data_IF_412690597972
#
_entry.id   IF_412690597972
#
_cell.length_a   1.000
_cell.length_b   1.000
_cell.length_c   1.000
_cell.angle_alpha   90.00
_cell.angle_beta   90.00
_cell.angle_gamma   90.00
#
_symmetry.space_group_name_H-M   'P 1'
#
loop_
_entity.id
_entity.type
_entity.pdbx_description
1 polymer ?
#
# COMPACT_ATOMS: atom_id res chain seq x y z
N UNK A 1 24.63 10.74 61.12
CA UNK A 1 25.69 12.37 60.81
C UNK A 1 27.18 12.19 60.84
N UNK A 2 27.64 13.11 59.50
CA UNK A 2 26.85 13.99 58.45
C UNK A 2 27.68 13.29 57.24
N UNK A 3 26.68 13.10 56.05
CA UNK A 3 26.88 13.09 54.72
C UNK A 3 28.49 13.91 54.09
N UNK A 4 28.43 13.41 52.83
CA UNK A 4 28.50 13.74 51.97
C UNK A 4 30.28 13.87 51.36
N UNK A 5 30.57 13.18 50.19
CA UNK A 5 31.20 13.53 49.45
C UNK A 5 32.45 13.20 48.84
N UNK A 6 32.52 12.81 47.28
CA UNK A 6 33.61 12.82 46.26
C UNK A 6 34.96 11.32 46.38
N UNK A 7 34.90 10.79 45.46
CA UNK A 7 34.69 10.60 43.77
C UNK A 7 36.41 10.86 43.65
N UNK A 8 36.84 9.33 43.30
CA UNK A 8 37.86 8.90 42.56
C UNK A 8 38.16 7.61 42.52
N UNK A 9 39.12 7.35 41.43
CA UNK A 9 39.81 5.77 41.61
C UNK A 9 38.54 4.65 41.09
N UNK A 10 38.72 4.21 39.91
CA UNK A 10 40.16 3.69 39.13
C UNK A 10 39.66 3.55 37.57
N UNK A 11 40.33 4.14 36.33
CA UNK A 11 40.36 3.89 35.13
C UNK A 11 41.52 3.18 35.15
N UNK A 12 41.62 1.49 35.02
CA UNK A 12 43.16 0.56 34.74
C UNK A 12 42.74 -0.66 33.67
N UNK A 13 43.47 -0.89 33.08
CA UNK A 13 43.66 -1.93 31.97
C UNK A 13 42.73 -1.94 31.09
N UNK A 14 42.98 -1.31 29.41
CA UNK A 14 42.98 -1.89 28.12
C UNK A 14 44.03 -2.73 27.74
N UNK A 15 43.77 -3.36 26.83
CA UNK A 15 44.95 -3.97 25.91
C UNK A 15 46.01 -4.88 26.57
N UNK A 16 45.74 -6.07 25.89
CA UNK A 16 46.65 -7.22 24.70
C UNK A 16 46.31 -8.43 24.90
N UNK A 17 45.81 -9.33 23.31
CA UNK A 17 45.63 -9.89 23.28
C UNK A 17 44.86 -10.80 22.15
N UNK A 18 46.21 -10.38 21.02
CA UNK A 18 45.31 -10.67 19.50
C UNK A 18 45.86 -12.09 18.96
N UNK A 19 45.38 -12.95 18.14
CA UNK A 19 45.53 -14.21 16.79
C UNK A 19 45.10 -15.47 17.89
N UNK A 20 44.02 -16.38 16.78
CA UNK A 20 43.93 -16.48 15.63
C UNK A 20 42.67 -17.23 15.85
N UNK A 21 42.57 -17.24 14.53
CA UNK A 21 42.01 -18.13 13.38
C UNK A 21 41.29 -17.57 12.39
N UNK A 22 41.85 -17.79 11.10
CA UNK A 22 41.29 -17.47 9.25
C UNK A 22 41.67 -18.54 8.51
N UNK A 23 40.65 -19.46 8.17
CA UNK A 23 40.81 -19.98 6.54
C UNK A 23 39.09 -21.21 6.88
N UNK A 24 38.76 -20.99 6.03
CA UNK A 24 38.84 -21.05 4.60
C UNK A 24 37.38 -20.98 3.89
N UNK A 25 37.14 -20.32 2.86
CA UNK A 25 35.60 -20.69 2.10
C UNK A 25 35.75 -21.98 1.44
N UNK A 26 34.64 -22.89 1.03
CA UNK A 26 34.44 -23.45 -0.26
C UNK A 26 33.29 -24.51 0.53
N UNK A 27 32.21 -23.88 -0.16
CA UNK A 27 31.33 -25.03 -0.79
C UNK A 27 31.09 -24.99 -2.08
N UNK A 28 31.15 -26.03 -2.82
CA UNK A 28 29.91 -26.22 -3.55
C UNK A 28 29.29 -28.12 -3.41
N UNK A 29 28.41 -28.41 -3.58
CA UNK A 29 27.71 -29.69 -3.92
C UNK A 29 26.30 -29.46 -3.81
N UNK A 30 25.97 -28.38 -5.15
CA UNK A 30 24.76 -28.50 -5.66
C UNK A 30 25.28 -30.27 -7.00
N UNK A 31 24.14 -31.34 -6.17
CA UNK A 31 23.43 -32.25 -7.51
C UNK A 31 22.33 -31.54 -8.29
N UNK A 32 22.50 -31.25 -9.57
CA UNK A 32 22.05 -30.79 -10.28
C UNK A 32 21.93 -32.42 -11.38
N UNK A 33 20.25 -32.52 -11.02
CA UNK A 33 20.18 -33.89 -12.07
C UNK A 33 19.40 -33.26 -13.09
N UNK A 34 19.97 -33.72 -14.17
CA UNK A 34 19.71 -33.14 -15.65
C UNK A 34 18.35 -34.10 -15.84
N UNK A 35 17.54 -33.54 -16.86
CA UNK A 35 16.21 -33.66 -16.86
C UNK A 35 16.23 -33.27 -18.84
N UNK A 36 15.90 -34.05 -19.53
CA UNK A 36 16.19 -33.72 -21.14
C UNK A 36 15.57 -33.28 -21.73
N UNK A 37 15.28 -32.05 -22.38
CA UNK A 37 14.48 -31.83 -23.48
C UNK A 37 13.45 -32.84 -24.03
N UNK A 38 12.44 -33.04 -23.68
CA UNK A 38 11.41 -33.66 -25.12
C UNK A 38 10.32 -32.54 -25.46
N UNK A 39 10.67 -32.36 -26.90
CA UNK A 39 10.16 -31.33 -27.89
C UNK A 39 8.83 -32.10 -28.16
N UNK A 40 7.44 -31.55 -27.74
CA UNK A 40 6.41 -31.88 -28.42
C UNK A 40 6.16 -31.28 -30.05
N UNK A 41 6.15 -31.74 -30.99
CA UNK A 41 6.13 -31.47 -31.98
C UNK A 41 4.65 -31.42 -32.74
N UNK A 42 4.29 -30.10 -32.61
CA UNK A 42 3.03 -29.91 -33.66
C UNK A 42 2.54 -30.09 -34.05
N UNK A 43 2.08 -31.41 -35.06
CA UNK A 43 1.11 -31.84 -35.96
C UNK A 43 0.10 -31.34 -35.87
N UNK A 44 -0.24 -30.62 -37.50
CA UNK A 44 -1.08 -30.38 -38.35
C UNK A 44 -1.38 -31.74 -39.24
N UNK A 45 -2.95 -32.07 -39.57
CA UNK A 45 -3.07 -32.73 -40.23
C UNK A 45 -4.64 -32.02 -40.92
N UNK A 46 -4.26 -31.52 -42.45
CA UNK A 46 -5.56 -31.32 -43.02
C UNK A 46 -6.29 -32.32 -43.80
N UNK A 47 -7.01 -32.70 -44.09
CA UNK A 47 -7.99 -33.00 -45.20
C UNK A 47 -9.81 -33.02 -44.87
N UNK A 48 -10.30 -32.20 -45.34
CA UNK A 48 -11.40 -32.60 -46.55
C UNK A 48 -12.16 -33.67 -46.52
N UNK A 49 -13.62 -33.11 -47.08
CA UNK A 49 -14.05 -32.77 -47.91
C UNK A 49 -16.06 -33.42 -48.10
N UNK A 50 -16.58 -32.48 -48.16
CA UNK A 50 -17.79 -32.64 -49.04
C UNK A 50 -18.57 -31.77 -49.17
N UNK A 51 -19.22 -31.33 -50.27
CA UNK A 51 -19.97 -30.30 -51.01
C UNK A 51 -21.20 -30.49 -51.96
N UNK A 52 -22.52 -30.21 -51.25
CA UNK A 52 -23.17 -30.60 -52.19
C UNK A 52 -24.51 -29.42 -52.70
N UNK A 53 -24.09 -28.92 -53.90
CA UNK A 53 -24.67 -27.59 -54.57
C UNK A 53 -26.04 -28.63 -55.14
N UNK A 54 -27.58 -27.43 -54.79
CA UNK A 54 -28.19 -28.36 -55.76
C UNK A 54 -28.77 -26.61 -55.93
N UNK A 55 -29.33 -26.58 -57.35
CA UNK A 55 -29.80 -25.12 -57.98
C UNK A 55 -30.64 -24.35 -57.92
N UNK A 56 -31.06 -23.26 -58.45
CA UNK A 56 -31.86 -22.18 -58.43
C UNK A 56 -32.98 -21.59 -59.82
N UNK A 57 -34.20 -21.45 -59.22
CA UNK A 57 -34.96 -20.35 -59.45
C UNK A 57 -36.15 -21.28 -61.14
N UNK A 58 -37.14 -20.47 -61.31
CA UNK A 58 -38.22 -19.89 -59.70
C UNK A 58 -39.91 -19.65 -60.54
N UNK A 59 -40.46 -18.67 -59.71
CA UNK A 59 -41.79 -18.32 -59.79
C UNK A 59 -43.11 -19.35 -59.08
N UNK A 60 -44.15 -18.48 -58.52
CA UNK A 60 -44.82 -17.53 -58.35
C UNK A 60 -45.45 -17.01 -57.25
N UNK A 61 -45.81 -15.90 -56.58
CA UNK A 61 -46.46 -15.43 -55.81
C UNK A 61 -47.43 -15.49 -55.65
N UNK A 62 -48.24 -15.32 -54.03
CA UNK A 62 -49.25 -15.96 -52.77
C UNK A 62 -49.43 -15.08 -51.68
N UNK A 63 -50.03 -13.92 -51.75
CA UNK A 63 -49.61 -13.28 -50.47
C UNK A 63 -50.85 -13.94 -49.16
N UNK A 64 -50.13 -13.93 -48.40
CA UNK A 64 -50.77 -14.42 -47.06
C UNK A 64 -49.98 -13.30 -45.73
N UNK A 65 -51.12 -12.48 -45.02
CA UNK A 65 -50.84 -11.69 -44.31
C UNK A 65 -50.96 -12.14 -42.87
N UNK A 66 -49.99 -12.45 -42.40
CA UNK A 66 -49.91 -13.23 -40.56
C UNK A 66 -49.63 -12.15 -39.74
N UNK A 67 -50.42 -11.75 -38.85
CA UNK A 67 -50.72 -10.38 -37.65
C UNK A 67 -49.60 -10.72 -36.97
N UNK A 68 -47.94 -9.61 -36.96
CA UNK A 68 -47.20 -9.64 -36.07
C UNK A 68 -47.54 -8.86 -34.89
N UNK A 69 -47.61 -9.81 -33.70
CA UNK A 69 -48.00 -9.18 -32.72
C UNK A 69 -47.14 -8.44 -32.20
N UNK A 70 -46.80 -7.08 -32.49
CA UNK A 70 -45.71 -6.32 -31.70
C UNK A 70 -45.80 -6.21 -30.00
N UNK A 71 -45.00 -7.52 -29.84
CA UNK A 71 -44.97 -6.73 -27.90
C UNK A 71 -44.08 -5.54 -28.04
N UNK A 72 -44.93 -4.39 -27.39
CA UNK A 72 -43.80 -3.26 -26.98
C UNK A 72 -43.41 -3.57 -25.82
N UNK A 73 -41.33 -3.52 -26.26
CA UNK A 73 -40.68 -3.46 -25.27
C UNK A 73 -41.05 -2.39 -24.14
N UNK A 74 -41.67 -2.29 -22.94
CA UNK A 74 -41.34 -1.41 -22.25
C UNK A 74 -39.88 -1.14 -21.76
N UNK A 75 -39.73 0.24 -22.47
CA UNK A 75 -38.00 0.73 -21.69
C UNK A 75 -38.40 0.43 -20.58
N UNK A 76 -37.63 0.20 -19.58
CA UNK A 76 -37.60 0.30 -17.52
C UNK A 76 -37.14 1.60 -17.72
N UNK A 77 -37.65 2.60 -17.19
CA UNK A 77 -37.34 3.89 -16.94
C UNK A 77 -35.73 3.55 -16.49
N UNK A 78 -34.88 4.66 -16.49
CA UNK A 78 -33.85 4.53 -16.01
C UNK A 78 -33.80 4.73 -14.34
N UNK A 79 -33.69 3.89 -13.33
CA UNK A 79 -33.82 4.55 -11.78
C UNK A 79 -33.11 5.56 -11.91
N UNK A 80 -33.48 7.30 -11.62
CA UNK A 80 -32.64 7.73 -11.59
C UNK A 80 -32.02 7.89 -9.55
N UNK A 81 -30.56 7.18 -10.00
CA UNK A 81 -30.09 6.84 -8.78
C UNK A 81 -29.60 8.36 -8.07
N UNK A 82 -29.90 8.78 -6.83
CA UNK A 82 -30.09 10.05 -6.22
C UNK A 82 -28.70 10.45 -6.03
N UNK A 83 -28.02 11.09 -6.76
CA UNK A 83 -26.71 11.78 -6.25
C UNK A 83 -26.51 12.08 -4.73
N UNK A 84 -26.14 11.51 -4.24
CA UNK A 84 -25.51 11.35 -2.89
C UNK A 84 -24.38 12.36 -2.82
N UNK A 85 -23.72 13.48 -2.75
CA UNK A 85 -23.01 14.02 -2.68
C UNK A 85 -21.48 13.03 -1.61
N UNK A 86 -20.55 12.65 -2.14
CA UNK A 86 -19.62 12.41 -1.18
C UNK A 86 -19.18 13.44 -0.14
N UNK A 87 -18.92 13.03 1.04
CA UNK A 87 -18.57 13.50 2.49
C UNK A 87 -17.42 14.35 2.47
N UNK A 88 -16.66 15.53 2.00
CA UNK A 88 -16.26 15.79 2.31
C UNK A 88 -14.76 15.81 2.98
N UNK A 89 -13.41 15.42 2.52
CA UNK A 89 -12.53 14.89 3.48
C UNK A 89 -12.17 16.24 4.51
N UNK A 90 -11.30 15.86 5.25
CA UNK A 90 -10.78 16.76 6.56
C UNK A 90 -9.78 17.55 5.56
N UNK A 91 -8.87 17.50 4.68
CA UNK A 91 -8.39 18.16 4.17
C UNK A 91 -9.24 19.34 3.01
N UNK A 92 -9.89 18.41 2.62
CA UNK A 92 -10.95 19.70 1.80
C UNK A 92 -12.01 20.80 3.23
N UNK A 93 -12.49 20.14 4.19
CA UNK A 93 -12.98 21.06 5.00
C UNK A 93 -11.69 22.12 5.67
N UNK A 94 -10.65 21.78 5.86
CA UNK A 94 -9.92 22.89 5.98
C UNK A 94 -9.27 23.42 4.78
N UNK A 95 -9.74 23.52 3.79
CA UNK A 95 -9.09 24.80 2.53
C UNK A 95 -7.52 24.40 1.94
N UNK A 96 -7.26 22.64 2.59
CA UNK A 96 -5.72 22.56 1.91
C UNK A 96 -5.46 22.06 0.33
N UNK A 97 -6.64 21.95 -0.32
CA UNK A 97 -6.39 21.87 -1.39
C UNK A 97 -6.20 23.43 -2.52
N UNK A 98 -6.45 24.72 -1.95
CA UNK A 98 -6.60 25.59 -2.40
C UNK A 98 -5.35 26.41 -2.34
N UNK A 99 -3.95 25.64 -1.99
CA UNK A 99 -2.73 26.18 -2.60
C UNK A 99 -2.54 26.69 -3.79
N UNK A 100 -1.47 27.06 -4.43
CA UNK A 100 -0.74 26.93 -5.88
C UNK A 100 0.01 26.00 -5.65
N UNK A 101 -0.34 24.94 -6.70
CA UNK A 101 0.85 23.88 -6.74
C UNK A 101 1.49 23.87 -8.28
N UNK A 102 2.48 23.80 -8.36
CA UNK A 102 2.80 24.11 -9.80
C UNK A 102 3.14 22.57 -10.51
N UNK A 103 2.90 21.25 -10.06
CA UNK A 103 2.27 20.19 -10.04
C UNK A 103 1.26 19.92 -10.13
N UNK A 104 0.10 20.78 -9.76
CA UNK A 104 -1.28 20.14 -10.43
C UNK A 104 -1.20 19.06 -9.64
N UNK A 105 -1.16 18.57 -8.08
CA UNK A 105 -1.69 17.48 -7.31
C UNK A 105 -3.01 17.71 -6.98
N UNK A 106 -3.18 16.53 -6.40
CA UNK A 106 -4.71 16.31 -6.12
C UNK A 106 -5.11 16.21 -4.71
N UNK A 107 -3.25 15.99 -4.08
CA UNK A 107 -3.49 15.76 -2.99
C UNK A 107 -3.09 17.03 -2.47
N UNK A 108 -3.67 17.60 -1.74
CA UNK A 108 -3.88 18.30 -0.52
C UNK A 108 -2.85 18.69 0.22
N UNK A 109 -1.74 17.61 0.73
CA UNK A 109 -0.76 17.73 1.19
C UNK A 109 0.00 16.58 0.71
N UNK A 110 1.77 17.33 -0.29
CA UNK A 110 2.64 16.16 -0.03
C UNK A 110 3.88 16.50 0.48
N UNK A 111 4.90 15.42 0.61
CA UNK A 111 5.96 15.44 0.68
C UNK A 111 6.43 14.48 0.06
N UNK A 112 7.90 15.56 -0.58
CA UNK A 112 8.70 14.24 -1.16
C UNK A 112 10.56 14.65 -1.23
N UNK A 113 10.84 13.78 -0.41
CA UNK A 113 12.42 13.88 -0.08
C UNK A 113 13.18 13.07 -0.67
N UNK A 114 14.43 13.19 -0.52
CA UNK A 114 15.48 12.43 -0.87
C UNK A 114 15.30 11.29 0.43
N UNK A 115 15.85 9.90 0.58
CA UNK A 115 15.63 9.22 1.35
C UNK A 115 17.41 9.31 2.18
N UNK A 116 18.25 9.29 0.90
CA UNK A 116 19.74 9.64 1.67
C UNK A 116 20.19 10.59 1.99
N UNK A 117 20.01 11.97 1.38
CA UNK A 117 20.22 13.20 1.72
C UNK A 117 19.39 14.37 2.85
N UNK A 118 17.92 13.70 3.12
CA UNK A 118 16.93 14.06 3.84
C UNK A 118 16.37 15.14 2.71
N UNK A 119 17.12 16.09 1.59
CA UNK A 119 17.29 17.18 0.86
C UNK A 119 15.46 16.90 0.65
N UNK A 120 14.44 18.03 1.12
CA UNK A 120 13.28 18.45 0.37
C UNK A 120 13.01 18.66 -0.84
N UNK A 121 12.82 17.91 -1.47
CA UNK A 121 12.39 18.18 -3.18
C UNK A 121 11.25 19.04 -3.19
N UNK A 122 9.91 18.71 -2.83
CA UNK A 122 8.47 19.12 -3.04
C UNK A 122 7.98 19.37 -1.36
N UNK A 123 7.44 20.04 -0.90
CA UNK A 123 6.63 20.61 -0.02
C UNK A 123 5.28 21.40 -0.18
N UNK A 124 4.03 20.88 0.14
CA UNK A 124 3.09 21.36 0.41
C UNK A 124 2.00 20.59 1.36
N UNK A 125 2.02 21.53 2.49
CA UNK A 125 0.96 21.01 3.49
C UNK A 125 1.56 20.37 4.48
N UNK A 126 3.02 20.40 4.31
CA UNK A 126 3.41 18.79 5.06
C UNK A 126 3.86 19.08 6.76
N UNK A 127 3.02 20.09 7.38
CA UNK A 127 2.32 19.78 8.53
C UNK A 127 1.03 19.59 8.98
N UNK A 128 0.13 19.72 7.83
CA UNK A 128 -0.83 19.32 8.11
C UNK A 128 -1.58 17.76 8.83
N UNK A 129 -1.93 17.51 9.84
CA UNK A 129 -2.15 16.89 10.62
C UNK A 129 -3.69 16.36 10.32
N UNK A 130 -3.77 14.91 9.54
CA UNK A 130 -4.91 14.46 9.02
C UNK A 130 -5.10 12.87 9.06
N UNK A 131 -6.26 12.54 9.08
CA UNK A 131 -6.48 10.93 8.84
C UNK A 131 -5.84 10.39 7.78
N UNK A 132 -4.84 9.47 7.84
CA UNK A 132 -4.14 8.39 7.12
C UNK A 132 -5.08 7.39 6.47
N UNK A 133 -5.92 7.22 6.92
CA UNK A 133 -6.65 6.09 6.72
C UNK A 133 -5.38 4.60 6.82
N UNK A 134 -5.63 3.47 6.00
CA UNK A 134 -4.37 2.31 6.16
C UNK A 134 -3.25 2.46 6.19
N UNK A 135 -2.73 3.80 5.73
CA UNK A 135 -1.22 3.90 5.89
C UNK A 135 -0.73 3.54 7.24
N UNK A 136 -1.74 3.70 8.44
CA UNK A 136 -1.53 3.02 9.88
C UNK A 136 -1.30 1.52 9.77
N UNK A 137 -1.08 1.07 8.54
CA UNK A 137 -0.71 -0.83 8.64
C UNK A 137 0.60 -0.83 8.63
N UNK A 138 1.25 0.48 8.06
CA UNK A 138 2.80 -0.01 7.74
C UNK A 138 3.44 0.45 9.38
N UNK A 139 3.24 1.21 10.36
CA UNK A 139 3.62 0.48 11.63
C UNK A 139 3.18 -0.40 12.37
N UNK A 140 1.85 -0.86 12.03
CA UNK A 140 1.25 -2.45 12.15
C UNK A 140 2.37 -3.33 12.00
N UNK A 141 2.42 -2.94 10.78
CA UNK A 141 3.49 -4.35 10.24
C UNK A 141 5.08 -4.22 10.55
N UNK A 142 5.69 -3.09 11.50
CA UNK A 142 6.74 -2.40 11.97
C UNK A 142 6.68 -2.87 13.19
N UNK A 143 5.71 -2.98 14.27
CA UNK A 143 5.25 -3.39 15.53
C UNK A 143 5.55 -4.84 14.98
N UNK A 144 4.62 -5.18 14.19
CA UNK A 144 4.98 -7.07 14.49
C UNK A 144 6.06 -7.49 13.92
N UNK A 145 6.68 -7.18 13.12
CA UNK A 145 7.96 -7.37 12.57
C UNK A 145 9.08 -7.45 13.28
N UNK A 146 9.32 -6.42 14.22
CA UNK A 146 10.17 -6.10 15.58
C UNK A 146 9.60 -6.76 16.94
N UNK A 147 8.78 -7.63 17.09
CA UNK A 147 8.12 -8.20 18.17
C UNK A 147 8.79 -9.51 17.47
N UNK A 148 9.35 -10.49 16.33
CA UNK A 148 9.77 -11.48 15.97
C UNK A 148 8.92 -12.86 16.46
N UNK A 149 7.40 -12.13 16.75
CA UNK A 149 6.50 -13.79 16.80
C UNK A 149 6.50 -14.94 15.88
N UNK A 150 5.99 -15.90 15.95
CA UNK A 150 6.19 -16.72 15.07
C UNK A 150 5.33 -16.70 13.79
N UNK A 151 5.91 -16.43 12.98
CA UNK A 151 5.02 -16.29 11.51
C UNK A 151 4.10 -17.33 11.17
N UNK A 152 4.39 -18.46 11.41
CA UNK A 152 3.68 -20.03 11.49
C UNK A 152 2.51 -19.89 12.14
N UNK A 153 2.53 -19.09 13.12
CA UNK A 153 1.19 -19.28 14.32
C UNK A 153 -0.01 -18.94 13.67
N UNK A 154 -0.99 -20.22 13.83
CA UNK A 154 -2.03 -19.42 13.17
C UNK A 154 -3.12 -18.81 13.86
N UNK A 155 -4.20 -17.66 13.26
CA UNK A 155 -4.83 -16.51 13.62
C UNK A 155 -5.87 -17.12 12.92
N UNK A 156 -7.01 -17.19 14.14
CA UNK A 156 -8.39 -16.99 13.10
C UNK A 156 -8.91 -15.53 13.48
N UNK A 157 -10.07 -15.48 12.16
CA UNK A 157 -10.48 -14.41 12.57
C UNK A 157 -11.33 -14.21 12.97
N UNK A 158 -12.09 -13.44 14.12
CA UNK A 158 -13.10 -13.33 15.35
C UNK A 158 -13.98 -12.26 14.54
N UNK A 159 -14.76 -12.29 15.25
CA UNK A 159 -16.46 -11.38 15.73
C UNK A 159 -15.72 -9.96 15.47
N UNK A 160 -14.47 -9.86 16.55
CA UNK A 160 -13.91 -8.52 17.23
C UNK A 160 -13.31 -7.51 16.09
N UNK A 161 -12.62 -8.52 14.70
CA UNK A 161 -11.85 -8.12 13.95
C UNK A 161 -12.59 -7.54 12.63
N UNK A 162 -14.47 -7.59 12.86
CA UNK A 162 -15.42 -7.52 12.02
C UNK A 162 -15.28 -5.48 12.45
N UNK A 163 -14.93 -4.80 11.29
CA UNK A 163 -15.43 -3.41 11.36
C UNK A 163 -16.62 -3.19 11.62
N UNK A 164 -17.01 -2.11 12.19
CA UNK A 164 -18.36 -1.68 12.34
C UNK A 164 -18.20 -0.28 12.48
N UNK A 165 -16.63 0.31 12.44
CA UNK A 165 -17.09 2.16 12.16
C UNK A 165 -17.40 1.94 11.02
N UNK A 166 -16.76 2.00 9.59
CA UNK A 166 -16.97 1.98 8.51
C UNK A 166 -17.67 0.89 7.65
N UNK A 167 -18.30 0.33 8.07
CA UNK A 167 -18.64 -0.94 7.34
C UNK A 167 -18.31 -1.31 5.80
N UNK A 168 -16.89 -1.55 6.09
CA UNK A 168 -15.81 -1.79 5.15
C UNK A 168 -15.93 -3.61 4.61
N UNK A 169 -15.85 -4.24 3.96
CA UNK A 169 -16.23 -5.44 3.23
C UNK A 169 -14.50 -6.20 3.59
N UNK A 170 -14.92 -7.04 3.95
CA UNK A 170 -13.25 -8.17 4.02
C UNK A 170 -14.03 -9.60 3.32
N UNK A 171 -12.86 -9.99 2.38
CA UNK A 171 -12.78 -11.40 2.11
C UNK A 171 -12.94 -12.52 3.07
N UNK A 172 -11.80 -12.36 4.42
CA UNK A 172 -11.68 -13.26 5.18
C UNK A 172 -13.14 -13.29 5.85
N UNK A 173 -13.57 -14.02 6.04
CA UNK A 173 -15.11 -14.04 7.02
C UNK A 173 -14.11 -14.74 8.23
N UNK A 174 -15.54 -14.56 9.21
CA UNK A 174 -15.46 -14.90 10.45
C UNK A 174 -15.02 -16.19 10.88
N UNK A 175 -13.84 -17.12 11.35
CA UNK A 175 -13.65 -18.27 11.21
C UNK A 175 -12.18 -18.76 10.17
N UNK A 176 -11.90 -17.75 9.41
CA UNK A 176 -11.14 -17.86 8.46
C UNK A 176 -9.39 -18.26 9.68
N UNK A 177 -8.93 -18.72 9.34
CA UNK A 177 -7.68 -19.10 9.93
C UNK A 177 -6.31 -18.82 8.87
N UNK A 178 -5.54 -18.02 9.07
CA UNK A 178 -3.89 -18.13 8.20
C UNK A 178 -3.35 -17.70 9.35
N UNK A 179 -1.70 -18.11 8.63
CA UNK A 179 -0.84 -17.68 9.93
C UNK A 179 -0.40 -16.66 9.73
N UNK A 180 0.22 -16.12 10.71
CA UNK A 180 0.83 -14.62 11.18
C UNK A 180 1.56 -14.15 9.94
N UNK A 181 2.70 -14.55 9.41
CA UNK A 181 2.79 -13.99 7.83
C UNK A 181 2.06 -14.12 6.83
N UNK A 182 0.87 -14.80 6.60
CA UNK A 182 -0.12 -14.74 5.54
C UNK A 182 -1.25 -13.26 6.29
N UNK A 183 -1.75 -12.88 7.38
CA UNK A 183 -2.04 -12.07 7.64
C UNK A 183 -1.57 -10.74 7.94
N UNK A 184 0.21 -10.55 8.08
CA UNK A 184 1.27 -9.91 8.11
C UNK A 184 1.04 -8.59 5.97
N UNK A 185 0.95 -10.17 5.65
CA UNK A 185 1.31 -9.74 3.86
C UNK A 185 -0.01 -9.05 3.28
N UNK A 186 -1.62 -9.85 3.34
CA UNK A 186 -2.42 -9.55 3.04
C UNK A 186 -2.51 -7.79 4.10
N UNK A 187 -2.44 -7.34 5.14
CA UNK A 187 -2.39 -6.58 5.64
C UNK A 187 -1.64 -5.22 4.87
N UNK A 188 -0.43 -5.37 4.76
CA UNK A 188 0.49 -4.40 3.81
C UNK A 188 0.05 -4.52 2.41
N UNK A 189 0.05 -5.75 1.45
CA UNK A 189 0.12 -5.57 0.13
C UNK A 189 -1.28 -5.08 -0.04
N UNK A 190 -2.58 -6.01 0.30
CA UNK A 190 -3.83 -5.44 -0.14
C UNK A 190 -4.76 -4.99 0.84
N UNK A 191 -4.14 -4.04 2.04
CA UNK A 191 -4.72 -3.42 2.87
C UNK A 191 -5.59 -4.14 3.54
N UNK A 192 -5.79 -5.66 3.85
CA UNK A 192 -6.95 -6.25 4.49
C UNK A 192 -6.73 -5.74 5.83
N UNK A 193 -7.77 -5.59 6.54
CA UNK A 193 -8.45 -4.56 7.28
C UNK A 193 -8.76 -5.72 8.61
N UNK A 194 -8.85 -7.02 8.31
CA UNK A 194 -9.85 -7.99 9.45
C UNK A 194 -8.07 -8.73 9.79
N UNK A 195 -7.22 -9.05 8.98
CA UNK A 195 -6.15 -9.39 9.09
C UNK A 195 -4.83 -8.51 10.22
N UNK A 196 -5.19 -7.18 9.87
CA UNK A 196 -4.25 -6.00 10.57
C UNK A 196 -4.97 -6.40 11.62
N UNK A 197 -6.29 -6.13 12.14
CA UNK A 197 -7.13 -6.14 13.32
C UNK A 197 -6.65 -7.44 14.12
N UNK A 198 -6.71 -8.56 13.42
CA UNK A 198 -5.71 -9.87 14.38
C UNK A 198 -4.90 -9.80 14.72
N UNK A 199 -3.70 -8.74 13.68
CA UNK A 199 -2.51 -9.16 14.09
C UNK A 199 -1.82 -8.16 15.36
N UNK A 200 -3.27 -7.34 15.57
CA UNK A 200 -3.37 -6.27 16.86
C UNK A 200 -3.88 -7.02 18.12
N UNK A 201 -4.92 -7.25 17.84
CA UNK A 201 -5.47 -8.29 18.90
C UNK A 201 -5.18 -9.49 19.55
N UNK A 202 -4.08 -10.16 18.39
CA UNK A 202 -3.36 -11.34 18.78
C UNK A 202 -2.13 -10.96 19.71
N UNK A 203 -1.86 -9.92 19.54
CA UNK A 203 0.17 -9.28 19.88
C UNK A 203 -0.07 -9.91 21.30
N UNK A 204 0.57 -10.16 21.52
CA UNK A 204 1.06 -10.60 23.26
C UNK A 204 0.69 -9.21 24.17
N UNK A 205 -0.05 -9.60 25.07
CA UNK A 205 -0.48 -8.12 26.14
C UNK A 205 -2.29 -7.95 25.55
N UNK A 206 -2.64 -8.21 24.21
CA UNK A 206 -3.65 -7.68 23.18
C UNK A 206 -3.36 -6.29 22.50
N UNK A 207 -4.83 -5.98 22.38
CA UNK A 207 -5.16 -4.70 21.57
C UNK A 207 -4.71 -3.43 22.07
N UNK A 208 -5.01 -3.62 23.48
CA UNK A 208 -4.61 -2.33 24.03
C UNK A 208 -2.94 -2.12 24.16
N UNK A 209 -2.27 -3.05 24.54
CA UNK A 209 -1.11 -3.06 24.53
C UNK A 209 -0.44 -3.03 23.08
N UNK A 210 -0.98 -3.67 21.95
CA UNK A 210 -0.49 -3.18 20.54
C UNK A 210 -0.16 -1.79 20.35
N UNK A 211 -1.29 -1.84 20.26
CA UNK A 211 -1.60 0.24 20.31
C UNK A 211 -1.10 1.31 21.25
N UNK A 212 -0.44 0.88 22.50
CA UNK A 212 0.41 1.41 22.71
C UNK A 212 1.66 1.20 22.60
N UNK A 213 2.06 0.10 21.96
CA UNK A 213 3.22 0.24 21.26
C UNK A 213 3.43 0.77 19.99
N UNK A 214 2.62 0.96 19.50
CA UNK A 214 2.41 1.97 17.92
C UNK A 214 2.76 3.27 18.58
N UNK A 215 2.25 3.50 19.37
CA UNK A 215 2.56 4.98 19.99
C UNK A 215 3.78 5.42 20.48
N UNK A 216 4.10 4.31 21.21
CA UNK A 216 5.34 4.31 21.67
C UNK A 216 6.52 4.27 21.11
N UNK A 217 6.12 3.43 19.45
CA UNK A 217 6.83 3.34 18.61
C UNK A 217 7.24 4.88 17.97
N UNK A 218 6.36 5.71 17.47
CA UNK A 218 5.84 6.47 17.11
C UNK A 218 6.99 7.90 17.78
N UNK A 219 6.40 8.33 19.15
CA UNK A 219 7.55 8.81 19.83
C UNK A 219 8.69 8.46 19.78
N UNK A 220 9.96 7.84 20.06
CA UNK A 220 10.95 7.24 19.88
C UNK A 220 11.27 7.33 18.40
N UNK A 221 10.18 7.34 17.20
CA UNK A 221 10.99 7.88 15.75
C UNK A 221 10.73 9.82 15.75
N UNK A 222 10.25 9.73 16.78
CA UNK A 222 10.38 11.50 16.77
C UNK A 222 8.94 12.11 15.95
N UNK A 223 8.54 11.10 16.10
CA UNK A 223 6.28 11.42 15.27
C UNK A 223 5.64 12.29 15.81
N UNK A 224 5.80 13.11 16.54
CA UNK A 224 5.15 14.16 17.29
C UNK A 224 3.86 14.76 16.79
N UNK A 225 2.93 14.60 15.77
CA UNK A 225 2.06 14.84 14.62
C UNK A 225 1.46 13.75 14.91
N UNK A 226 1.91 12.24 15.14
CA UNK A 226 1.19 10.87 14.77
C UNK A 226 0.80 10.47 16.41
N UNK A 227 -0.42 10.09 15.98
CA UNK A 227 -1.36 9.27 17.28
C UNK A 227 -2.17 8.26 16.69
N UNK A 228 -2.03 7.17 16.83
CA UNK A 228 -2.87 6.17 16.70
C UNK A 228 -3.94 5.46 17.60
N UNK A 229 -4.93 4.94 17.38
CA UNK A 229 -5.77 4.32 18.30
C UNK A 229 -6.25 3.06 18.02
N UNK A 230 -5.52 2.61 16.83
CA UNK A 230 -6.29 1.06 16.27
C UNK A 230 -5.41 0.58 14.97
N UNK A 231 -4.66 -0.44 14.79
CA UNK A 231 -3.79 -1.14 13.83
C UNK A 231 -4.51 -0.85 12.44
N UNK A 232 -5.44 -0.62 12.23
CA UNK A 232 -6.36 -0.90 10.50
C UNK A 232 -5.86 0.33 9.86
N UNK A 233 -6.76 1.45 10.73
CA UNK A 233 -6.59 3.12 9.47
C UNK A 233 -8.13 2.93 9.15
N UNK A 234 -9.53 2.41 10.20
CA UNK A 234 -10.86 2.44 9.97
C UNK A 234 -10.69 4.18 10.65
N UNK A 235 -10.87 4.15 12.01
CA UNK A 235 -10.56 5.50 12.29
C UNK A 235 -10.31 6.65 11.99
N UNK A 236 -10.74 7.50 11.99
CA UNK A 236 -10.73 9.19 11.84
C UNK A 236 -9.48 9.98 12.89
N UNK A 237 -9.39 9.21 14.14
CA UNK A 237 -8.49 9.47 15.15
C UNK A 237 -7.28 8.82 14.87
N UNK A 238 -6.98 7.76 13.85
CA UNK A 238 -5.56 7.76 13.55
C UNK A 238 -4.98 8.79 12.31
N UNK A 239 -3.92 9.66 13.07
CA UNK A 239 -3.59 10.83 12.44
C UNK A 239 -2.02 10.84 12.19
N UNK A 240 -1.58 11.83 11.43
CA UNK A 240 -0.41 11.79 11.37
C UNK A 240 -0.13 13.02 10.22
N UNK A 241 1.14 13.98 10.36
CA UNK A 241 1.82 14.78 9.25
C UNK A 241 2.55 13.77 8.41
N UNK A 242 2.32 14.72 7.14
CA UNK A 242 3.90 13.44 5.80
C UNK A 242 4.53 13.52 6.29
N UNK A 243 5.47 14.88 7.21
CA UNK A 243 6.97 14.49 7.64
C UNK A 243 7.14 12.88 8.68
N UNK A 244 6.07 13.18 9.56
CA UNK A 244 6.04 12.14 10.37
C UNK A 244 6.05 10.50 9.61
N UNK A 245 5.08 10.26 8.61
CA UNK A 245 4.25 9.39 8.01
C UNK A 245 6.30 9.01 7.12
N UNK A 246 7.09 10.21 6.24
CA UNK A 246 7.86 10.30 5.16
C UNK A 246 9.08 9.50 6.47
N UNK A 247 9.23 9.86 7.90
CA UNK A 247 10.03 9.65 8.76
C UNK A 247 9.75 7.78 9.23
N UNK A 248 8.67 7.42 9.05
CA UNK A 248 7.89 6.04 9.18
C UNK A 248 8.44 5.14 7.71
N UNK A 249 8.59 5.68 6.53
CA UNK A 249 8.71 4.99 5.61
C UNK A 249 10.46 5.04 5.54
N UNK A 250 11.06 6.01 5.96
CA UNK A 250 12.26 5.89 5.42
C UNK A 250 12.83 4.47 6.96
N UNK A 251 12.18 4.53 8.25
CA UNK A 251 12.51 3.57 8.63
C UNK A 251 12.02 1.79 8.78
N UNK A 252 10.38 1.98 8.00
CA UNK A 252 10.19 0.54 8.11
C UNK A 252 10.55 0.49 6.01
N UNK A 253 11.06 1.23 5.47
CA UNK A 253 11.99 0.68 4.02
C UNK A 253 13.16 -0.41 4.79
N UNK A 254 14.21 0.23 6.01
CA UNK A 254 14.59 -0.61 6.91
C UNK A 254 14.63 -1.88 6.70
N UNK A 255 13.68 -2.37 6.67
CA UNK A 255 13.51 -4.15 7.44
C UNK A 255 12.81 -4.66 5.49
N UNK A 256 13.39 -5.66 5.63
CA UNK A 256 13.46 -6.50 4.34
C UNK A 256 12.02 -7.16 4.27
N UNK A 257 11.48 -7.56 5.30
CA UNK A 257 10.41 -8.30 5.38
C UNK A 257 9.19 -7.12 5.34
N UNK A 258 9.09 -6.04 5.36
CA UNK A 258 7.67 -5.16 5.13
C UNK A 258 7.83 -4.70 3.74
N UNK A 259 9.26 -4.63 3.07
CA UNK A 259 9.33 -4.42 1.76
C UNK A 259 8.77 -5.41 0.36
N UNK A 260 9.47 -6.56 0.80
CA UNK A 260 8.90 -8.20 0.05
C UNK A 260 7.21 -7.67 0.34
N UNK A 261 6.69 -8.25 1.47
CA UNK A 261 5.23 -7.68 1.83
C UNK A 261 4.66 -6.71 1.23
N UNK A 262 5.19 -5.61 0.96
CA UNK A 262 4.42 -4.52 0.86
C UNK A 262 4.53 -4.31 -1.17
N UNK A 263 5.88 -4.85 -1.58
CA UNK A 263 5.89 -4.95 -3.04
C UNK A 263 5.31 -6.37 -3.83
N UNK A 264 4.90 -7.16 -2.84
CA UNK A 264 4.47 -8.32 -3.50
C UNK A 264 3.19 -8.01 -4.54
N UNK A 265 3.39 -8.05 -6.21
CA UNK A 265 2.17 -8.08 -6.66
C UNK A 265 0.54 -8.46 -6.80
N UNK A 266 0.43 -9.55 -5.79
CA UNK A 266 -0.58 -10.35 -5.59
C UNK A 266 -0.32 -11.63 -4.48
N UNK A 267 -1.16 -12.51 -3.94
CA UNK A 267 -1.20 -13.67 -3.06
C UNK A 267 -2.12 -14.56 -3.32
N UNK A 268 -2.46 -15.87 -2.96
CA UNK A 268 -3.33 -16.47 -3.11
C UNK A 268 -3.31 -17.11 -1.47
N UNK A 269 -4.55 -17.08 -0.92
CA UNK A 269 -4.33 -17.71 0.51
C UNK A 269 -5.88 -19.21 0.16
N UNK A 270 -5.17 -20.18 1.22
CA UNK A 270 -6.63 -20.82 1.32
C UNK A 270 -7.05 -20.49 2.18
N UNK A 271 -8.79 -20.63 1.90
CA UNK A 271 -9.55 -20.50 3.84
C UNK A 271 -10.48 -21.84 3.31
N UNK A 272 -9.92 -22.84 4.50
CA UNK A 272 -11.23 -23.89 3.98
C UNK A 272 -10.75 -24.93 2.64
N UNK A 273 -12.03 -24.70 2.27
CA UNK A 273 -12.18 -25.46 1.05
C UNK A 273 -11.88 -24.22 -0.36
N UNK A 274 -12.18 -23.20 -0.34
CA UNK A 274 -11.88 -22.00 -0.99
C UNK A 274 -10.47 -21.47 -0.90
N UNK A 275 -10.14 -21.00 -2.47
CA UNK A 275 -8.69 -19.87 -2.66
C UNK A 275 -8.77 -18.27 -2.76
N UNK A 276 -8.58 -17.76 -1.99
CA UNK A 276 -8.76 -16.43 -1.99
C UNK A 276 -7.88 -15.54 -3.02
N UNK A 277 -7.77 -14.82 -3.99
CA UNK A 277 -6.46 -14.06 -4.64
C UNK A 277 -6.69 -12.44 -4.11
N UNK A 278 -5.28 -12.14 -3.33
CA UNK A 278 -5.54 -10.45 -3.56
C UNK A 278 -4.14 -10.04 -4.09
N UNK A 279 -4.66 -8.84 -4.30
CA UNK A 279 -3.88 -8.08 -5.16
C UNK A 279 -3.47 -6.84 -4.56
N UNK A 280 -2.03 -6.42 -4.35
CA UNK A 280 -2.00 -5.01 -4.53
C UNK A 280 -2.34 -3.83 -4.35
N UNK A 281 -2.70 -3.00 -3.39
CA UNK A 281 -3.67 -1.64 -3.52
C UNK A 281 -2.84 -0.65 -4.37
N UNK A 282 -1.15 -0.50 -4.44
CA UNK A 282 -0.43 0.36 -5.87
C UNK A 282 -0.46 -0.70 -6.46
N UNK A 283 -1.33 0.04 -7.83
CA UNK A 283 -1.02 -0.64 -9.11
C UNK A 283 0.23 -0.37 -9.69
N UNK A 284 1.22 0.54 -9.64
CA UNK A 284 2.26 1.16 -9.88
C UNK A 284 3.66 -0.04 -9.49
N UNK A 285 3.06 -0.81 -8.67
CA UNK A 285 3.83 -2.17 -8.18
C UNK A 285 4.09 -3.47 -9.39
N UNK A 286 3.05 -3.50 -10.06
CA UNK A 286 3.30 -4.25 -11.56
C UNK A 286 3.78 -3.55 -12.46
N UNK A 287 3.92 -1.99 -12.52
CA UNK A 287 4.85 -1.32 -13.33
C UNK A 287 6.38 -1.69 -13.20
N UNK A 288 6.89 -2.57 -14.74
CA UNK A 288 8.56 -2.40 -14.44
C UNK A 288 9.27 -1.36 -14.52
N UNK A 289 8.95 -0.50 -15.40
CA UNK A 289 9.42 1.18 -14.84
C UNK A 289 9.68 2.13 -13.34
N UNK A 290 8.70 1.09 -12.79
CA UNK A 290 8.74 1.70 -11.58
C UNK A 290 9.43 0.95 -10.24
N UNK A 291 10.77 1.72 -9.72
CA UNK A 291 11.35 0.92 -8.57
C UNK A 291 11.17 0.82 -7.29
N UNK A 292 10.17 0.58 -6.52
CA UNK A 292 9.42 0.60 -5.48
C UNK A 292 10.21 -0.38 -4.37
N UNK A 293 10.49 0.14 -3.69
CA UNK A 293 11.35 -0.66 -2.65
C UNK A 293 10.44 -1.16 -1.57
N UNK A 294 9.25 0.44 -1.21
CA UNK A 294 8.29 0.09 0.18
C UNK A 294 7.36 0.94 -0.73
N UNK A 295 5.61 0.09 -0.07
CA UNK A 295 4.68 1.27 -0.09
C UNK A 295 3.17 0.91 0.65
N UNK A 296 2.55 1.75 0.84
CA UNK A 296 0.94 1.48 1.52
C UNK A 296 0.38 2.52 0.96
N UNK A 297 -1.40 2.30 0.42
CA UNK A 297 -2.05 3.21 -0.19
C UNK A 297 -3.34 3.38 1.21
N UNK A 298 -3.86 3.91 1.65
CA UNK A 298 -4.99 4.50 2.10
C UNK A 298 -6.61 4.66 1.69
N UNK A 299 -7.85 4.62 2.06
CA UNK A 299 -8.81 5.54 2.39
C UNK A 299 -9.76 5.19 3.46
N UNK A 300 -10.27 6.09 3.70
CA UNK A 300 -11.52 6.44 4.11
C UNK A 300 -12.27 8.16 4.04
N UNK A 301 -13.40 8.30 4.19
CA UNK A 301 -14.00 9.62 4.14
C UNK A 301 -13.55 10.47 3.95
N UNK A 302 -13.08 10.25 5.84
CA UNK A 302 -12.47 11.43 6.23
C UNK A 302 -11.06 11.89 5.94
N UNK A 303 -10.62 10.68 5.17
CA UNK A 303 -8.90 10.84 4.70
C UNK A 303 -8.30 11.06 3.23
N UNK A 304 -9.68 11.18 2.69
CA UNK A 304 -9.66 10.82 1.15
C UNK A 304 -8.55 9.64 1.01
N UNK A 305 -8.12 9.72 -0.25
CA UNK A 305 -6.71 8.86 -1.05
C UNK A 305 -5.70 9.11 -0.55
N UNK A 306 -5.12 8.15 0.04
CA UNK A 306 -3.48 8.57 0.82
C UNK A 306 -3.01 7.31 -0.20
N UNK A 307 -1.08 7.77 -0.36
CA UNK A 307 -0.48 6.94 -0.82
C UNK A 307 0.98 7.19 -0.34
N UNK A 308 1.56 6.30 0.86
CA UNK A 308 3.01 6.54 1.07
C UNK A 308 3.80 5.43 0.12
N UNK A 309 5.36 5.74 -0.23
CA UNK A 309 6.23 4.72 -0.93
C UNK A 309 7.79 5.09 -1.29
N UNK A 310 8.24 4.32 -0.93
CA UNK A 310 10.20 4.37 -1.07
C UNK A 310 10.08 3.72 -2.49
N UNK A 311 10.64 4.61 -2.99
CA UNK A 311 11.23 4.72 -4.68
C UNK A 311 12.29 4.81 -5.27
N UNK A 312 12.90 4.18 -6.51
CA UNK A 312 14.28 4.85 -7.10
C UNK A 312 13.99 5.97 -8.59
N UNK A 313 14.16 6.77 -8.59
CA UNK A 313 13.95 7.61 -9.31
C UNK A 313 15.18 8.41 -10.18
N UNK A 314 15.24 8.59 -11.23
CA UNK A 314 16.80 9.35 -11.82
C UNK A 314 18.27 8.96 -10.94
N UNK A 315 18.24 8.07 -10.19
CA UNK A 315 19.46 7.82 -9.25
C UNK A 315 19.13 7.71 -8.17
N UNK A 316 18.31 8.40 -7.91
CA UNK A 316 17.85 9.06 -6.32
C UNK A 316 16.87 8.00 -5.80
N UNK A 317 17.27 7.76 -4.26
CA UNK A 317 15.96 7.14 -3.79
C UNK A 317 15.10 7.88 -3.02
N UNK A 318 13.84 8.12 -3.49
CA UNK A 318 12.88 9.16 -2.99
C UNK A 318 11.84 8.74 -1.94
N UNK A 319 11.17 9.09 -0.95
CA UNK A 319 10.22 8.77 -0.47
C UNK A 319 9.49 9.69 -0.62
N UNK A 320 8.02 9.36 -0.77
CA UNK A 320 7.02 10.17 -1.45
C UNK A 320 5.55 9.89 -0.36
N UNK A 321 5.13 11.05 -0.11
CA UNK A 321 3.92 10.90 0.96
C UNK A 321 2.69 11.80 -0.04
N UNK A 322 1.82 11.37 0.27
CA UNK A 322 0.13 11.76 -0.66
C UNK A 322 -0.62 11.45 -0.04
N UNK A 323 -1.37 12.64 0.93
CA UNK A 323 -2.68 12.72 1.58
C UNK A 323 -3.78 13.51 0.91
N UNK A 324 -5.04 13.24 1.05
CA UNK A 324 -5.92 13.22 0.81
C UNK A 324 -6.14 13.69 -0.68
N UNK A 325 -5.55 12.82 -1.52
CA UNK A 325 -5.84 13.13 -2.85
C UNK A 325 -7.35 12.78 -3.65
N UNK A 326 -7.84 14.11 -4.20
CA UNK A 326 -9.21 14.42 -5.00
C UNK A 326 -8.94 13.24 -6.61
N UNK A 327 -9.81 12.09 -5.96
CA UNK A 327 -10.25 11.56 -7.55
C UNK A 327 -9.67 9.66 -7.09
N UNK A 328 -10.10 8.85 -7.98
CA UNK A 328 -10.24 7.19 -7.72
C UNK A 328 -8.33 6.93 -8.05
N UNK A 329 -7.83 7.49 -9.14
CA UNK A 329 -6.60 7.06 -9.00
C UNK A 329 -5.87 8.35 -9.22
N UNK A 330 -6.43 9.56 -8.57
CA UNK A 330 -5.22 10.56 -8.62
C UNK A 330 -3.85 10.63 -7.84
N UNK A 331 -3.58 9.96 -6.61
CA UNK A 331 -2.24 9.41 -5.79
C UNK A 331 -1.67 8.69 -6.65
N UNK A 332 -1.98 7.82 -7.56
CA UNK A 332 -0.88 7.23 -8.49
C UNK A 332 -0.62 8.55 -9.87
N UNK A 333 -1.47 9.32 -9.93
CA UNK A 333 -0.89 10.40 -11.10
C UNK A 333 -0.14 11.60 -10.68
N UNK A 334 -0.72 11.64 -9.07
CA UNK A 334 0.81 12.22 -8.36
C UNK A 334 1.99 12.29 -7.92
N UNK A 335 2.08 10.64 -7.93
CA UNK A 335 3.42 9.78 -8.17
C UNK A 335 3.84 10.18 -9.96
N UNK A 336 3.30 10.21 -10.93
CA UNK A 336 3.66 9.73 -12.12
C UNK A 336 3.64 11.38 -12.62
N UNK A 337 3.08 12.36 -11.99
CA UNK A 337 3.83 13.78 -12.06
C UNK A 337 5.17 14.02 -11.30
N UNK A 338 5.02 13.74 -10.21
CA UNK A 338 6.19 14.25 -9.36
C UNK A 338 7.34 13.18 -10.00
N UNK A 339 7.17 11.99 -10.20
CA UNK A 339 8.31 11.12 -11.28
C UNK A 339 8.68 11.97 -12.18
N UNK A 340 8.18 12.65 -13.43
CA UNK A 340 8.00 13.01 -14.58
C UNK A 340 8.95 14.77 -14.38
N UNK A 341 8.51 15.50 -13.04
CA UNK A 341 9.11 16.22 -13.07
C UNK A 341 10.80 16.54 -12.21
N UNK A 342 10.94 15.12 -11.50
CA UNK A 342 12.10 14.37 -11.24
C UNK A 342 13.10 14.40 -12.38
N UNK A 343 12.81 13.53 -13.52
CA UNK A 343 12.81 13.37 -14.42
C UNK A 343 13.70 14.18 -15.29
N UNK A 344 12.98 15.40 -15.13
CA UNK A 344 13.31 17.02 -15.66
C UNK A 344 14.13 17.65 -15.40
N UNK A 345 14.17 17.83 -13.88
CA UNK A 345 15.11 18.50 -13.08
C UNK A 345 16.69 18.79 -13.62
N UNK A 346 17.43 19.64 -13.86
CA UNK A 346 18.90 19.42 -14.52
C UNK A 346 19.67 18.80 -13.18
N UNK A 347 20.77 18.54 -13.53
CA UNK A 347 21.19 17.39 -12.26
C UNK A 347 22.31 18.78 -11.68
N UNK A 348 22.21 19.59 -11.71
CA UNK A 348 22.65 20.75 -10.91
C UNK A 348 21.36 22.08 -10.60
N UNK A 349 21.47 21.92 -9.47
CA UNK A 349 20.43 23.12 -9.02
C UNK A 349 19.11 22.62 -8.88
N UNK A 350 18.74 21.93 -7.66
CA UNK A 350 17.34 21.86 -6.97
C UNK A 350 17.20 22.86 -6.01
N UNK A 351 16.44 24.16 -6.26
CA UNK A 351 15.97 24.97 -5.01
C UNK A 351 14.48 23.76 -4.43
N UNK A 352 14.09 23.67 -3.07
CA UNK A 352 12.96 23.25 -2.52
C UNK A 352 12.08 24.05 -3.50
N UNK A 353 10.77 23.07 -4.08
CA UNK A 353 9.79 23.38 -4.47
C UNK A 353 8.64 23.59 -3.25
N UNK A 354 8.50 24.94 -2.51
CA UNK A 354 7.29 24.53 -1.53
C UNK A 354 6.58 25.91 -2.22
N UNK A 355 5.11 24.30 -2.52
CA UNK A 355 3.84 24.98 -2.46
C UNK A 355 3.66 26.39 -1.59
N UNK A 356 2.54 27.63 -2.23
CA UNK A 356 2.36 29.09 -1.88
C UNK A 356 1.03 28.99 -1.24
N UNK A 357 0.75 29.53 -0.32
CA UNK A 357 -1.05 30.13 -0.02
C UNK A 357 -1.61 31.21 -1.40
N UNK A 358 -2.07 30.79 -2.10
CA UNK A 358 -2.86 31.78 -2.72
C UNK A 358 -2.69 33.35 -2.05
N UNK A 359 -2.15 34.38 -2.66
CA UNK A 359 -2.70 35.55 -1.94
C UNK A 359 -4.17 36.01 -2.75
N UNK A 360 -5.17 36.10 -2.29
CA UNK A 360 -5.78 36.70 -2.84
C UNK A 360 -6.14 38.52 -3.06
N UNK A 361 -6.05 38.51 -4.66
CA UNK A 361 -5.99 39.83 -5.09
C UNK A 361 -7.36 40.74 -4.31
N UNK A 362 -6.82 41.96 -3.54
CA UNK A 362 -7.42 42.71 -3.33
C UNK A 362 -8.43 43.82 -4.24
#
# INVERSE_FOLDING_TARGET
>A
MHHLRRAAVNRFLQLLGFVVVSAALAAPGAHAQERKKASVKKQQTSASSASAKRAVAPRKAATATKPVRVSAKTSKAATRVAFIPAKPSFGQIAGLHEVNDPLDLKSSVALVIDQDTHEVLLSKNDHAVLPIASLTKLMTGMIISQAKLPMEEPITITQDDVDTEKGSRSRLVVGATLTRGEMLHLALMSSENRAAHALGRTYPGGLEVFVTQMNAKAKLLGMTDTRYVEPTGLSSRNQSSARDLATLVNVAHGDPLLRELSTSPGYEVAVGQRTLQYNNTNGLVKNPTWDIGLQKTGYISEAGRCLVMQTQISGRKLIMVFLDSAGKFSRLGDAERVRHWVETLPSSLAAPLQARAAIPAV
#
